data_IF_238209103596
#
_entry.id   IF_238209103596
#
_cell.length_a   1.000
_cell.length_b   1.000
_cell.length_c   1.000
_cell.angle_alpha   90.00
_cell.angle_beta   90.00
_cell.angle_gamma   90.00
#
_symmetry.space_group_name_H-M   'P 1'
#
loop_
_entity.id
_entity.type
_entity.pdbx_description
1 polymer ?
#
# COMPACT_ATOMS: atom_id res chain seq x y z
N UNK A 1 18.26 8.11 -47.95
CA UNK A 1 18.18 8.72 -47.17
C UNK A 1 18.04 8.04 -45.89
N UNK A 2 19.10 7.72 -44.88
CA UNK A 2 19.05 7.03 -43.69
C UNK A 2 17.72 7.71 -42.46
N UNK A 3 16.99 6.72 -42.00
CA UNK A 3 16.61 6.87 -41.07
C UNK A 3 17.66 8.09 -39.95
N UNK A 4 16.96 8.89 -39.12
CA UNK A 4 17.22 9.76 -38.54
C UNK A 4 17.14 9.05 -37.17
N UNK A 5 18.56 9.63 -36.40
CA UNK A 5 19.28 8.89 -35.38
C UNK A 5 17.62 9.38 -34.36
N UNK A 6 17.16 8.24 -33.43
CA UNK A 6 16.26 8.50 -32.01
C UNK A 6 16.43 10.21 -31.81
N UNK A 7 16.15 11.25 -32.29
CA UNK A 7 16.21 12.78 -31.54
C UNK A 7 15.06 12.55 -30.43
N UNK A 8 15.89 12.26 -29.12
CA UNK A 8 15.24 12.41 -28.17
C UNK A 8 14.42 13.79 -27.86
N UNK A 9 12.93 14.26 -27.46
CA UNK A 9 12.71 15.44 -27.80
C UNK A 9 13.57 16.25 -26.79
N UNK A 10 14.11 17.62 -27.36
CA UNK A 10 14.51 18.52 -26.36
C UNK A 10 14.19 18.80 -24.89
N UNK A 11 12.66 18.48 -24.75
CA UNK A 11 12.15 18.41 -23.10
C UNK A 11 12.56 17.61 -22.82
N UNK A 12 12.88 16.38 -22.68
CA UNK A 12 13.89 15.40 -21.96
C UNK A 12 15.45 15.84 -21.72
N UNK A 13 15.95 16.69 -22.74
CA UNK A 13 17.38 17.22 -22.59
C UNK A 13 17.15 18.43 -21.41
N UNK A 14 15.88 18.95 -21.35
CA UNK A 14 15.94 20.32 -20.45
C UNK A 14 16.37 20.05 -19.25
N UNK A 15 17.17 20.14 -18.18
CA UNK A 15 17.27 19.79 -17.02
C UNK A 15 16.07 20.80 -15.90
N UNK A 16 15.78 21.47 -16.42
CA UNK A 16 14.78 22.44 -16.05
C UNK A 16 13.08 21.38 -16.11
N UNK A 17 13.24 20.63 -17.03
CA UNK A 17 11.76 19.56 -17.01
C UNK A 17 12.20 18.59 -15.98
N UNK A 18 13.27 17.89 -16.16
CA UNK A 18 13.23 16.54 -15.56
C UNK A 18 13.81 17.59 -13.78
N UNK A 19 13.97 18.56 -13.46
CA UNK A 19 13.49 18.87 -11.81
C UNK A 19 12.27 19.18 -11.90
N UNK A 20 11.40 19.41 -12.73
CA UNK A 20 10.31 19.85 -12.82
C UNK A 20 9.25 18.73 -12.55
N UNK A 21 9.82 17.34 -12.94
CA UNK A 21 9.30 16.32 -12.99
C UNK A 21 9.84 15.29 -11.68
N UNK A 22 10.68 15.47 -11.02
CA UNK A 22 11.59 15.07 -9.81
C UNK A 22 10.46 15.66 -8.66
N UNK A 23 10.65 16.57 -8.44
CA UNK A 23 9.90 17.55 -7.63
C UNK A 23 8.34 17.34 -7.49
N UNK A 24 7.75 17.04 -8.66
CA UNK A 24 6.20 16.34 -8.89
C UNK A 24 6.41 14.90 -8.50
N UNK A 25 7.03 14.25 -8.50
CA UNK A 25 7.19 12.96 -8.21
C UNK A 25 7.62 13.24 -6.67
N UNK A 26 8.42 13.29 -6.58
CA UNK A 26 8.50 13.53 -5.01
C UNK A 26 7.77 13.88 -3.94
N UNK A 27 6.80 14.65 -4.46
CA UNK A 27 5.57 15.45 -3.60
C UNK A 27 4.43 14.53 -3.92
N UNK A 28 4.47 13.34 -4.96
CA UNK A 28 3.14 12.70 -5.33
C UNK A 28 3.73 11.68 -4.43
N UNK A 29 4.59 11.48 -3.82
CA UNK A 29 5.45 9.90 -3.52
C UNK A 29 4.83 10.50 -2.37
N UNK A 30 5.33 11.60 -1.51
CA UNK A 30 5.32 11.87 -0.22
C UNK A 30 3.65 11.64 0.92
N UNK A 31 3.00 12.34 -0.38
CA UNK A 31 1.55 12.32 -0.14
C UNK A 31 1.32 11.24 -0.43
N UNK A 32 0.79 10.37 -1.22
CA UNK A 32 1.01 9.09 -1.18
C UNK A 32 1.58 8.29 0.07
N UNK A 33 2.55 8.23 0.57
CA UNK A 33 3.78 7.60 1.69
C UNK A 33 2.10 7.67 3.41
N UNK A 34 1.75 9.26 3.21
CA UNK A 34 1.32 9.76 4.51
C UNK A 34 -0.46 8.81 4.05
N UNK A 35 -0.74 9.08 3.58
CA UNK A 35 -2.39 8.28 3.62
C UNK A 35 -1.96 7.19 3.53
N UNK A 36 -1.17 6.31 2.99
CA UNK A 36 -0.47 4.19 3.04
C UNK A 36 -0.88 4.71 4.49
N UNK A 37 -0.03 5.33 4.93
CA UNK A 37 0.39 5.12 6.53
C UNK A 37 -0.60 4.97 7.26
N UNK A 38 -1.63 6.14 6.93
CA UNK A 38 -3.10 6.15 7.96
C UNK A 38 -3.77 5.12 7.51
N UNK A 39 -4.02 4.72 6.49
CA UNK A 39 -5.20 3.54 5.78
C UNK A 39 -4.49 2.44 6.69
N UNK A 40 -3.42 1.97 6.66
CA UNK A 40 -2.53 0.78 6.91
C UNK A 40 -3.25 0.80 8.28
N UNK A 41 -2.65 1.80 9.46
CA UNK A 41 -2.74 2.13 10.92
C UNK A 41 -4.17 1.83 11.09
N UNK A 42 -5.38 2.00 10.23
CA UNK A 42 -6.76 1.80 10.47
C UNK A 42 -6.75 0.45 10.07
N UNK A 43 -6.43 -0.12 8.72
CA UNK A 43 -6.65 -1.73 8.42
C UNK A 43 -6.30 -2.56 9.62
N UNK A 44 -4.53 -2.25 10.40
CA UNK A 44 -4.04 -3.15 11.59
C UNK A 44 -5.15 -2.89 12.43
N UNK A 45 -5.75 -1.77 13.01
CA UNK A 45 -6.91 -1.43 13.76
C UNK A 45 -8.07 -2.50 13.98
N UNK A 46 -8.48 -2.37 12.69
CA UNK A 46 -9.59 -2.83 12.44
C UNK A 46 -9.71 -4.48 12.54
N UNK A 47 -8.60 -4.87 12.10
CA UNK A 47 -8.15 -6.23 12.51
C UNK A 47 -7.37 -6.85 13.74
N UNK A 48 -7.19 -6.12 14.40
CA UNK A 48 -7.02 -6.04 15.95
C UNK A 48 -8.30 -6.37 16.52
N UNK A 49 -9.21 -5.25 16.27
CA UNK A 49 -10.64 -5.08 16.89
C UNK A 49 -11.00 -6.39 16.58
N UNK A 50 -11.18 -7.30 15.14
CA UNK A 50 -11.60 -7.99 14.72
C UNK A 50 -11.54 -9.33 15.32
N UNK A 51 -10.37 -9.37 15.68
CA UNK A 51 -9.88 -10.83 16.62
C UNK A 51 -10.30 -10.38 18.00
N UNK A 52 -10.57 -9.56 18.65
CA UNK A 52 -11.06 -9.48 19.72
C UNK A 52 -12.63 -9.37 20.25
N UNK A 53 -13.43 -9.17 19.09
CA UNK A 53 -14.90 -9.01 18.55
C UNK A 53 -15.52 -9.57 17.79
N UNK A 54 -14.84 -11.25 17.41
CA UNK A 54 -15.27 -11.70 15.83
C UNK A 54 -16.54 -12.05 15.69
N UNK A 55 -17.36 -11.61 16.72
CA UNK A 55 -18.96 -11.39 16.41
C UNK A 55 -19.71 -9.98 15.37
N UNK A 56 -18.69 -8.95 15.74
CA UNK A 56 -18.50 -8.06 14.33
C UNK A 56 -18.67 -8.38 12.74
N UNK A 57 -18.01 -9.34 12.30
CA UNK A 57 -17.90 -10.02 11.51
C UNK A 57 -19.02 -10.26 11.16
N UNK A 58 -19.62 -11.31 11.69
CA UNK A 58 -21.06 -12.00 11.54
C UNK A 58 -22.37 -10.93 11.16
N UNK A 59 -21.59 -9.35 11.48
CA UNK A 59 -22.80 -8.82 11.01
C UNK A 59 -22.63 -7.88 9.71
N UNK A 60 -21.33 -8.21 9.35
CA UNK A 60 -21.24 -7.30 8.38
C UNK A 60 -22.03 -7.79 6.74
N UNK A 61 -22.36 -7.21 5.97
CA UNK A 61 -23.25 -7.83 5.02
C UNK A 61 -22.71 -8.83 3.47
N UNK A 62 -21.12 -8.33 3.63
CA UNK A 62 -20.12 -9.48 3.36
C UNK A 62 -20.68 -10.83 3.38
N UNK A 63 -20.51 -11.19 4.92
CA UNK A 63 -21.18 -12.35 5.61
C UNK A 63 -22.22 -12.76 5.13
N UNK A 64 -23.16 -11.96 5.54
CA UNK A 64 -24.58 -12.63 5.43
C UNK A 64 -24.76 -12.81 3.75
N UNK A 65 -24.12 -12.44 3.11
CA UNK A 65 -23.99 -12.81 1.41
C UNK A 65 -23.25 -13.69 0.92
N UNK A 66 -22.28 -14.08 1.61
CA UNK A 66 -21.03 -14.90 0.92
C UNK A 66 -20.98 -16.22 1.83
N UNK A 67 -20.51 -16.32 3.02
CA UNK A 67 -20.38 -16.99 4.37
C UNK A 67 -21.26 -17.57 5.12
N UNK A 68 -22.69 -17.25 5.23
CA UNK A 68 -23.56 -17.65 6.23
C UNK A 68 -24.03 -19.03 5.56
N UNK A 69 -24.20 -19.50 4.74
CA UNK A 69 -24.48 -20.70 4.28
C UNK A 69 -23.30 -21.84 4.71
N UNK A 70 -22.08 -21.18 4.31
CA UNK A 70 -20.56 -22.11 4.59
C UNK A 70 -20.69 -22.13 6.22
N UNK A 71 -20.64 -21.35 7.08
CA UNK A 71 -20.55 -20.88 8.49
C UNK A 71 -21.40 -22.00 9.19
N UNK A 72 -22.85 -22.08 8.59
CA UNK A 72 -23.67 -23.16 8.76
C UNK A 72 -23.81 -24.72 8.61
N UNK A 73 -22.91 -24.77 7.57
CA UNK A 73 -22.47 -26.34 7.15
C UNK A 73 -21.31 -26.76 7.69
N UNK A 74 -20.44 -26.03 8.31
CA UNK A 74 -19.17 -26.24 7.94
C UNK A 74 -18.23 -25.32 9.35
N UNK A 75 -19.15 -24.79 10.52
CA UNK A 75 -18.67 -24.13 11.70
C UNK A 75 -17.32 -24.05 11.95
N UNK A 76 -16.76 -24.87 12.78
CA UNK A 76 -15.53 -25.47 12.81
C UNK A 76 -14.46 -25.11 11.98
N UNK A 77 -14.43 -25.77 10.28
CA UNK A 77 -13.63 -24.92 9.66
C UNK A 77 -13.42 -23.72 8.96
N UNK A 78 -14.82 -22.92 9.00
CA UNK A 78 -15.24 -21.57 8.86
C UNK A 78 -14.18 -20.81 9.59
N UNK A 79 -13.95 -20.62 10.64
CA UNK A 79 -13.57 -20.18 12.23
C UNK A 79 -12.05 -20.03 11.94
N UNK A 80 -11.51 -21.24 11.55
CA UNK A 80 -10.24 -21.61 11.12
C UNK A 80 -9.60 -20.58 10.40
N UNK A 81 -10.15 -20.88 8.99
CA UNK A 81 -10.08 -19.70 8.03
C UNK A 81 -10.06 -18.58 7.86
N UNK A 82 -10.86 -17.94 8.66
CA UNK A 82 -11.31 -17.01 9.20
C UNK A 82 -10.31 -16.43 9.97
N UNK A 83 -9.55 -17.32 11.53
CA UNK A 83 -8.61 -16.56 11.74
C UNK A 83 -7.21 -16.56 11.44
N UNK A 84 -7.10 -16.99 10.13
CA UNK A 84 -5.97 -17.07 8.95
C UNK A 84 -5.85 -16.02 8.14
N UNK A 85 -7.28 -15.76 7.65
CA UNK A 85 -7.75 -14.61 7.17
C UNK A 85 -7.18 -12.94 7.66
N UNK A 86 -7.74 -12.99 8.89
CA UNK A 86 -7.06 -11.92 10.18
C UNK A 86 -5.54 -11.71 10.62
N UNK A 87 -5.26 -12.94 10.55
CA UNK A 87 -3.68 -13.21 10.73
C UNK A 87 -2.78 -12.89 9.43
N UNK A 88 -3.33 -12.69 8.45
CA UNK A 88 -2.95 -12.65 7.23
C UNK A 88 -3.14 -11.21 6.92
N UNK A 89 -4.07 -10.55 7.04
CA UNK A 89 -4.05 -9.56 6.67
C UNK A 89 -3.72 -8.21 7.57
N UNK A 90 -3.79 -8.27 8.99
CA UNK A 90 -2.36 -8.04 9.35
C UNK A 90 -0.90 -7.75 9.30
N UNK A 91 -0.78 -8.97 8.85
CA UNK A 91 0.97 -9.36 8.31
C UNK A 91 1.03 -8.52 7.04
N UNK A 92 0.62 -8.43 6.12
CA UNK A 92 -0.06 -7.62 5.00
C UNK A 92 0.19 -6.69 5.33
N UNK A 93 -0.62 -6.19 5.99
CA UNK A 93 -0.02 -4.58 6.36
C UNK A 93 0.75 -3.73 7.46
N UNK A 94 1.43 -4.87 7.89
CA UNK A 94 2.68 -4.63 8.70
C UNK A 94 3.92 -4.66 7.64
N UNK A 95 3.57 -5.74 6.61
CA UNK A 95 4.45 -5.47 5.88
C UNK A 95 4.49 -4.47 4.49
N UNK A 96 3.64 -3.59 4.20
CA UNK A 96 3.50 -3.16 3.50
C UNK A 96 3.79 -1.73 4.00
N UNK A 97 3.66 -1.41 5.61
CA UNK A 97 4.22 -0.16 6.84
C UNK A 97 5.97 -0.23 6.89
N UNK A 98 6.52 -1.57 6.27
CA UNK A 98 7.75 -1.65 6.26
C UNK A 98 8.62 -1.27 4.79
N UNK A 99 7.88 -1.39 3.91
CA UNK A 99 7.96 -1.28 2.24
C UNK A 99 7.89 0.45 2.73
N UNK A 100 6.38 0.80 2.79
CA UNK A 100 6.62 2.27 2.56
C UNK A 100 7.67 2.98 3.51
N UNK A 101 7.65 2.53 4.71
CA UNK A 101 9.38 3.39 5.62
C UNK A 101 10.89 2.81 4.78
N UNK A 102 10.83 2.10 4.20
CA UNK A 102 11.82 1.95 3.15
C UNK A 102 11.76 2.64 2.18
N UNK A 103 10.92 3.00 1.27
CA UNK A 103 10.54 3.95 0.30
C UNK A 103 10.75 5.22 0.96
N UNK A 104 10.77 5.87 1.59
CA UNK A 104 10.34 7.40 2.65
C UNK A 104 11.93 7.65 2.67
N UNK A 105 12.65 6.31 3.75
CA UNK A 105 14.47 6.89 3.67
C UNK A 105 15.09 6.25 2.82
N UNK A 106 14.96 6.15 1.65
CA UNK A 106 15.47 5.96 0.30
C UNK A 106 15.30 7.49 -0.59
N UNK A 107 14.36 8.16 -0.34
CA UNK A 107 13.47 9.25 -0.92
C UNK A 107 14.78 9.88 0.09
N UNK A 108 14.67 10.17 0.87
CA UNK A 108 15.15 11.08 1.76
C UNK A 108 17.04 10.74 1.83
N UNK A 109 17.67 10.14 1.87
CA UNK A 109 18.97 9.43 1.42
C UNK A 109 19.17 9.87 0.00
N UNK A 110 18.15 9.81 -1.02
CA UNK A 110 18.75 10.27 -2.47
C UNK A 110 18.76 11.71 -2.65
N UNK A 111 17.92 12.69 -1.71
CA UNK A 111 17.79 13.86 -1.60
C UNK A 111 19.25 14.59 -0.98
N UNK A 112 19.40 14.30 0.03
CA UNK A 112 20.51 14.45 0.51
C UNK A 112 21.48 14.32 -0.21
N UNK A 113 21.87 13.12 -0.76
CA UNK A 113 22.75 13.32 -1.68
C UNK A 113 22.95 14.03 -3.20
N UNK A 114 21.79 14.72 -3.65
CA UNK A 114 21.53 15.71 -4.55
C UNK A 114 21.71 16.90 -4.19
N UNK A 115 21.54 16.93 -2.70
CA UNK A 115 21.67 18.96 -2.74
C UNK A 115 23.75 18.91 -1.62
N UNK A 116 24.21 17.52 -2.08
CA UNK A 116 25.50 17.62 -1.12
C UNK A 116 26.61 17.63 -2.59
N UNK A 117 26.07 17.34 -3.69
CA UNK A 117 26.81 17.52 -4.77
C UNK A 117 26.30 18.17 -5.83
#
# INVERSE_FOLDING_TARGET
MRPTPCAVPEEFVDARYHRRCGIHVQTLLLAHCLITIIISLLAIGFGVVLIYYPNLHQKSPVYKQLFQHYSRTKTNSYYYYYRIAIFSWIAIHSLHMITVAITVLGTQVKTVLVCHA
#
